data_IF_196370293968
#
_entry.id   IF_196370293968
#
_cell.length_a   1.000
_cell.length_b   1.000
_cell.length_c   1.000
_cell.angle_alpha   90.00
_cell.angle_beta   90.00
_cell.angle_gamma   90.00
#
_symmetry.space_group_name_H-M   'P 1'
#
loop_
_entity.id
_entity.type
_entity.pdbx_description
1 polymer ?
#
# COMPACT_ATOMS: atom_id res chain seq x y z
N UNK A 1 -12.50 -19.63 -15.10
CA UNK A 1 -12.83 -19.84 -14.22
C UNK A 1 -12.23 -19.67 -12.90
N UNK A 2 -10.79 -19.93 -12.89
CA UNK A 2 -9.98 -20.61 -12.51
C UNK A 2 -9.44 -19.10 -11.78
N UNK A 3 -8.74 -18.14 -13.00
CA UNK A 3 -8.73 -16.67 -11.77
C UNK A 3 -9.19 -15.94 -11.35
N UNK A 4 -10.81 -16.17 -11.83
CA UNK A 4 -11.73 -15.34 -10.81
C UNK A 4 -12.09 -15.71 -9.22
N UNK A 5 -11.92 -17.43 -9.30
CA UNK A 5 -11.82 -18.14 -8.09
C UNK A 5 -10.66 -17.66 -7.25
N UNK A 6 -9.16 -17.42 -7.82
CA UNK A 6 -8.12 -17.28 -6.73
C UNK A 6 -8.07 -15.59 -7.02
N UNK A 7 -8.52 -14.45 -7.75
CA UNK A 7 -8.82 -13.17 -7.28
C UNK A 7 -9.87 -13.32 -5.99
N UNK A 8 -10.94 -14.06 -5.94
CA UNK A 8 -11.89 -14.00 -4.80
C UNK A 8 -10.66 -14.45 -3.89
N UNK A 9 -10.33 -15.38 -3.85
CA UNK A 9 -9.88 -16.25 -2.70
C UNK A 9 -8.65 -15.06 -1.99
N UNK A 10 -7.98 -14.62 -3.24
CA UNK A 10 -6.97 -13.62 -2.28
C UNK A 10 -7.52 -12.26 -1.83
N UNK A 11 -8.79 -11.68 -2.44
CA UNK A 11 -9.46 -10.75 -1.42
C UNK A 11 -9.69 -11.28 -0.33
N UNK A 12 -10.11 -12.13 -0.28
CA UNK A 12 -11.17 -12.82 1.02
C UNK A 12 -10.18 -13.04 2.40
N UNK A 13 -8.92 -13.79 1.46
CA UNK A 13 -7.65 -13.82 2.65
C UNK A 13 -7.02 -12.63 3.00
N UNK A 14 -7.09 -11.45 2.10
CA UNK A 14 -6.63 -9.83 2.42
C UNK A 14 -7.68 -9.43 3.71
N UNK A 15 -8.51 -9.63 3.30
CA UNK A 15 -10.13 -8.77 4.51
C UNK A 15 -9.86 -9.60 6.18
N UNK A 16 -9.59 -11.37 5.91
CA UNK A 16 -9.43 -11.58 7.16
C UNK A 16 -8.35 -11.17 7.96
N UNK A 17 -7.14 -10.56 7.22
CA UNK A 17 -5.55 -10.37 7.51
C UNK A 17 -5.89 -9.20 8.24
N UNK A 18 -7.04 -8.32 7.98
CA UNK A 18 -7.39 -6.96 8.39
C UNK A 18 -8.54 -7.35 9.79
N UNK A 19 -8.86 -8.29 10.48
CA UNK A 19 -9.32 -8.81 11.53
C UNK A 19 -8.56 -8.42 12.80
N UNK A 20 -7.44 -8.58 13.07
CA UNK A 20 -6.52 -8.06 13.69
C UNK A 20 -6.30 -6.98 13.82
N UNK A 21 -6.53 -6.15 12.91
CA UNK A 21 -6.57 -4.53 12.99
C UNK A 21 -7.71 -4.03 13.68
N UNK A 22 -8.83 -4.37 13.80
CA UNK A 22 -10.11 -3.84 14.47
C UNK A 22 -10.01 -4.45 15.66
N UNK A 23 -9.19 -5.30 16.32
CA UNK A 23 -9.68 -6.15 17.43
C UNK A 23 -8.20 -5.16 18.22
N UNK A 24 -7.31 -4.82 17.81
CA UNK A 24 -6.32 -4.57 18.64
C UNK A 24 -6.80 -2.67 19.28
N UNK A 25 -7.71 -2.50 19.92
CA UNK A 25 -7.55 -2.00 21.27
C UNK A 25 -6.24 -2.79 21.66
N UNK A 26 -5.43 -1.59 22.05
CA UNK A 26 -4.07 -1.40 22.00
C UNK A 26 -4.51 -1.66 23.96
N UNK A 27 -4.62 -2.71 24.56
CA UNK A 27 -4.55 -3.01 25.56
C UNK A 27 -2.83 -2.89 26.05
N UNK A 28 -2.47 -1.54 26.45
CA UNK A 28 -1.23 -0.59 26.95
C UNK A 28 -0.71 -1.99 28.07
N UNK A 29 -0.27 -3.02 27.84
CA UNK A 29 0.63 -3.91 28.64
C UNK A 29 1.65 -5.18 27.81
N UNK A 30 2.73 -4.14 27.06
CA UNK A 30 3.29 -4.90 26.29
C UNK A 30 4.99 -4.15 26.79
N UNK A 31 5.67 -5.02 26.60
CA UNK A 31 7.27 -4.58 27.30
C UNK A 31 7.81 -3.85 26.62
N UNK A 32 7.71 -2.97 25.43
CA UNK A 32 7.99 -2.03 24.75
C UNK A 32 7.57 -0.49 25.20
N UNK A 33 8.00 0.69 25.11
CA UNK A 33 7.65 1.97 25.75
C UNK A 33 6.83 1.99 24.56
N UNK A 34 5.90 2.77 25.65
CA UNK A 34 4.68 3.10 24.36
C UNK A 34 4.93 3.84 22.71
N UNK A 35 6.30 5.10 23.37
CA UNK A 35 7.00 5.36 22.10
C UNK A 35 7.31 4.95 20.84
N UNK A 36 8.06 3.60 21.41
CA UNK A 36 8.89 2.57 20.49
C UNK A 36 7.86 2.01 20.19
N UNK A 37 6.28 1.41 20.03
CA UNK A 37 5.59 0.65 19.82
C UNK A 37 4.46 1.87 18.69
N UNK A 38 4.45 2.95 18.73
CA UNK A 38 4.10 3.88 18.02
C UNK A 38 4.88 4.06 16.55
N UNK A 39 6.08 4.23 16.81
CA UNK A 39 7.21 4.14 15.71
C UNK A 39 7.20 3.17 14.64
N UNK A 40 7.09 1.68 15.30
CA UNK A 40 7.23 0.73 15.12
C UNK A 40 5.92 0.39 14.23
N UNK A 41 4.82 0.73 14.48
CA UNK A 41 3.40 1.00 14.04
C UNK A 41 3.29 1.76 12.60
N UNK A 42 4.25 2.98 12.66
CA UNK A 42 3.87 4.12 12.18
C UNK A 42 4.86 3.31 10.69
N UNK A 43 6.40 3.25 11.24
CA UNK A 43 6.87 2.46 10.17
C UNK A 43 6.78 1.38 9.16
N UNK A 44 5.95 0.33 10.05
CA UNK A 44 4.88 -0.67 9.28
C UNK A 44 4.17 -0.29 8.13
N UNK A 45 3.16 0.77 8.61
CA UNK A 45 2.08 1.54 7.89
C UNK A 45 3.09 1.84 6.16
N UNK A 46 4.47 2.74 7.00
CA UNK A 46 4.73 3.18 5.35
C UNK A 46 5.58 2.17 4.38
N UNK A 47 6.12 1.04 5.25
CA UNK A 47 7.02 0.17 4.32
C UNK A 47 6.06 -0.75 3.76
N UNK A 48 4.60 -0.88 4.04
CA UNK A 48 3.48 -2.01 3.59
C UNK A 48 2.73 -0.85 2.25
N UNK A 49 2.10 0.29 2.61
CA UNK A 49 2.08 1.45 1.41
C UNK A 49 2.46 1.41 0.84
N UNK A 50 3.84 2.01 0.77
CA UNK A 50 5.64 2.05 -0.25
C UNK A 50 6.19 0.76 -1.18
N UNK A 51 6.24 -0.39 -0.31
CA UNK A 51 5.87 -1.93 -0.90
C UNK A 51 5.21 -1.73 -2.06
N UNK A 52 3.61 -1.32 -1.91
CA UNK A 52 2.33 -1.69 -2.67
C UNK A 52 2.54 -0.69 -3.88
N UNK A 53 3.08 0.63 -3.47
CA UNK A 53 2.85 1.61 -4.71
C UNK A 53 4.44 1.08 -5.70
N UNK A 54 5.07 0.28 -5.36
CA UNK A 54 6.09 0.01 -5.75
C UNK A 54 5.47 -1.10 -6.98
N UNK A 55 4.92 -1.99 -6.60
CA UNK A 55 4.54 -3.26 -7.14
C UNK A 55 3.86 -2.39 -8.00
N UNK A 56 2.71 -1.16 -7.76
CA UNK A 56 1.83 -1.09 -9.36
C UNK A 56 2.40 -0.11 -10.17
N UNK A 57 3.55 0.55 -9.49
CA UNK A 57 4.57 1.65 -10.63
C UNK A 57 5.55 0.82 -11.45
N UNK A 58 5.46 -0.75 -10.84
CA UNK A 58 6.41 -1.51 -12.16
C UNK A 58 5.83 -2.41 -12.88
N UNK A 59 4.29 -2.61 -12.49
CA UNK A 59 3.21 -3.29 -13.70
C UNK A 59 2.61 -1.92 -14.56
N UNK A 60 2.44 -0.66 -14.19
CA UNK A 60 1.96 0.45 -14.74
C UNK A 60 3.06 1.06 -15.68
N UNK A 61 4.36 0.68 -15.09
CA UNK A 61 5.19 1.70 -15.96
C UNK A 61 5.26 0.90 -16.68
N UNK A 62 6.07 -0.58 -16.88
CA UNK A 62 6.28 -1.78 -17.80
C UNK A 62 5.31 -1.50 -19.13
N UNK A 63 4.05 -1.52 -18.56
CA UNK A 63 2.85 -1.63 -19.76
C UNK A 63 2.85 -0.57 -20.26
N UNK A 64 3.46 0.65 -19.77
CA UNK A 64 3.27 1.55 -20.06
C UNK A 64 4.20 2.42 -21.17
N UNK A 65 5.63 2.02 -21.04
CA UNK A 65 6.57 1.60 -22.02
C UNK A 65 6.17 1.35 -23.35
N UNK A 66 6.00 -0.36 -22.94
CA UNK A 66 5.55 -1.18 -24.02
C UNK A 66 4.70 -0.54 -25.20
N UNK A 67 3.34 0.09 -24.54
CA UNK A 67 2.71 0.45 -25.50
C UNK A 67 2.90 1.70 -25.77
N UNK A 68 3.59 2.87 -25.13
CA UNK A 68 4.63 3.74 -25.72
C UNK A 68 5.45 3.33 -26.80
N UNK A 69 6.28 2.45 -26.94
CA UNK A 69 6.63 2.05 -28.05
C UNK A 69 6.31 1.92 -29.33
N UNK A 70 5.07 1.29 -29.56
CA UNK A 70 4.26 1.31 -30.36
C UNK A 70 3.36 2.46 -30.80
N UNK A 71 3.12 3.31 -29.60
CA UNK A 71 2.19 4.03 -29.90
C UNK A 71 2.58 5.12 -29.14
N UNK A 72 3.91 6.67 -29.48
CA UNK A 72 4.00 7.47 -29.03
C UNK A 72 3.08 8.38 -28.73
N UNK A 73 2.00 8.66 -29.34
CA UNK A 73 0.64 9.51 -28.58
C UNK A 73 0.16 9.21 -26.68
N UNK A 74 0.43 8.27 -26.40
CA UNK A 74 -0.34 7.62 -25.12
C UNK A 74 0.98 7.81 -24.53
N UNK A 75 1.95 7.95 -24.58
CA UNK A 75 3.61 8.17 -23.29
C UNK A 75 2.87 9.17 -22.48
N UNK A 76 2.41 10.21 -22.40
CA UNK A 76 1.94 10.83 -21.19
C UNK A 76 0.48 10.68 -20.68
N UNK A 77 0.03 9.74 -21.32
CA UNK A 77 -1.06 8.98 -20.83
C UNK A 77 -0.53 7.86 -19.37
N UNK A 78 -0.03 6.87 -20.29
CA UNK A 78 1.52 5.96 -19.66
C UNK A 78 2.15 6.62 -18.26
N UNK A 79 2.34 7.54 -18.27
CA UNK A 79 3.54 8.37 -17.18
C UNK A 79 1.89 8.69 -16.14
N UNK A 80 1.07 9.58 -16.56
CA UNK A 80 0.08 9.63 -15.13
C UNK A 80 -0.44 8.37 -15.24
N UNK A 81 -0.87 7.46 -15.49
CA UNK A 81 -1.32 6.21 -14.99
C UNK A 81 -0.59 5.46 -14.10
N UNK A 82 0.97 5.20 -14.62
CA UNK A 82 1.77 5.13 -13.51
C UNK A 82 2.08 5.87 -12.38
N UNK A 83 1.99 7.15 -12.31
CA UNK A 83 1.63 8.68 -10.99
C UNK A 83 0.56 8.38 -9.88
N UNK A 84 -0.70 7.47 -10.40
CA UNK A 84 -1.25 7.09 -9.90
C UNK A 84 -1.25 6.35 -8.70
N UNK A 85 -0.39 5.33 -9.40
CA UNK A 85 0.13 4.41 -8.05
C UNK A 85 0.95 4.61 -7.23
N UNK A 86 1.56 6.17 -6.94
CA UNK A 86 2.40 6.88 -6.09
C UNK A 86 1.77 7.43 -5.07
N UNK A 87 0.29 7.29 -5.49
CA UNK A 87 -0.90 8.10 -4.10
C UNK A 87 -1.02 7.49 -3.33
N UNK A 88 -0.01 5.83 -3.46
CA UNK A 88 -0.72 5.19 -2.21
C UNK A 88 0.61 5.56 -1.24
N UNK A 89 2.20 5.78 -1.52
CA UNK A 89 3.06 5.86 -0.56
C UNK A 89 2.43 7.29 0.11
N UNK A 90 1.94 8.32 -0.67
CA UNK A 90 1.77 9.70 -0.14
C UNK A 90 0.49 9.70 0.95
N UNK A 91 -0.51 8.64 0.76
CA UNK A 91 -1.03 8.54 1.72
C UNK A 91 -0.70 7.40 2.79
N UNK A 92 0.23 6.54 2.71
CA UNK A 92 1.29 5.74 3.36
C UNK A 92 1.84 6.77 4.54
N UNK A 93 2.28 7.79 4.42
CA UNK A 93 3.19 8.64 5.07
C UNK A 93 2.65 9.51 5.84
N UNK A 94 1.24 10.25 4.99
CA UNK A 94 0.52 10.59 6.12
C UNK A 94 -0.09 9.95 7.06
N UNK A 95 -0.80 8.71 6.87
CA UNK A 95 -0.65 8.19 7.90
C UNK A 95 0.34 7.58 9.20
N UNK A 96 1.29 7.86 8.46
CA UNK A 96 2.60 7.33 9.88
C UNK A 96 2.45 8.67 10.55
N UNK A 97 2.54 9.79 9.98
CA UNK A 97 2.08 11.09 10.99
C UNK A 97 1.06 11.16 11.57
N UNK A 98 -0.31 10.88 11.24
CA UNK A 98 -1.20 10.63 12.47
C UNK A 98 -1.24 9.54 13.49
N UNK A 99 -0.35 8.22 12.94
CA UNK A 99 0.30 7.81 13.98
C UNK A 99 0.84 8.00 14.96
N UNK A 100 1.77 9.18 14.55
CA UNK A 100 3.45 9.80 15.55
C UNK A 100 2.55 10.95 16.32
N UNK A 101 1.63 11.25 15.33
CA UNK A 101 0.96 12.48 16.15
C UNK A 101 -0.23 12.21 17.32
N UNK A 102 -0.56 10.85 17.14
CA UNK A 102 -1.88 10.62 18.07
C UNK A 102 -0.88 10.73 19.68
N UNK A 103 -1.23 11.90 20.17
CA UNK A 103 -0.68 12.30 21.59
C UNK A 103 -1.95 11.86 22.29
#
# INVERSE_FOLDING_TARGET
MASMKAILLSTLLLLSAAAPVLAQEAEAGGIISGFAAKVLAAALAFAVAVASAGFGIARAGSAGLAASAERPEIRTVAIIISAFAEALAIYGIVISFFILGAG
#
